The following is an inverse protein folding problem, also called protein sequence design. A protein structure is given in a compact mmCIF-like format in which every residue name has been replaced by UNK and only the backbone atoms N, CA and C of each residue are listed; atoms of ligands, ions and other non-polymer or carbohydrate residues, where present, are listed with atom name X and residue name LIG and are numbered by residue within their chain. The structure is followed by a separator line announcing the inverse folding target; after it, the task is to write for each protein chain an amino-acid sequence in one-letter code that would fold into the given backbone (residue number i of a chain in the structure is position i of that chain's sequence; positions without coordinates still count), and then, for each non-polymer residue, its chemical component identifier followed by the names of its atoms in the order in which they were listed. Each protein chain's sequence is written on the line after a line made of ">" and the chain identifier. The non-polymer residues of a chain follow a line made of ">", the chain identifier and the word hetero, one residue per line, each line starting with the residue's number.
data_IF_323471259457
#
_entry.id   IF_323471259457
#
_cell.length_a   1.000
_cell.length_b   1.000
_cell.length_c   1.000
_cell.angle_alpha   90.00
_cell.angle_beta   90.00
_cell.angle_gamma   90.00
#
_symmetry.space_group_name_H-M   'P 1'
#
loop_
_entity.id
_entity.type
_entity.pdbx_description
1 polymer ?
#
# COMPACT_ATOMS: atom_id res chain seq x y z
N UNK A 1 -25.96 7.43 4.06
CA UNK A 1 -25.20 6.66 5.20
C UNK A 1 -23.92 5.85 4.41
N UNK A 2 -22.38 6.59 4.24
CA UNK A 2 -21.72 5.86 3.61
C UNK A 2 -20.92 4.87 4.37
N UNK A 3 -20.54 3.88 3.50
CA UNK A 3 -20.38 2.40 4.20
C UNK A 3 -18.81 2.14 3.75
N UNK A 4 -18.24 2.15 4.99
CA UNK A 4 -16.81 1.84 5.06
C UNK A 4 -15.96 -0.03 4.52
N UNK A 5 -15.21 0.04 4.19
CA UNK A 5 -14.54 -1.49 3.92
C UNK A 5 -13.40 -1.32 3.91
N UNK A 6 -12.72 -2.13 5.00
CA UNK A 6 -11.45 -2.18 5.25
C UNK A 6 -10.42 -3.28 4.30
N UNK A 7 -9.23 -2.72 3.78
CA UNK A 7 -8.29 -3.70 2.72
C UNK A 7 -7.19 -3.86 3.34
N UNK A 8 -7.30 -5.04 3.67
CA UNK A 8 -6.20 -5.56 4.62
C UNK A 8 -4.98 -6.61 3.41
N UNK A 9 -3.87 -6.29 3.37
CA UNK A 9 -3.31 -7.32 2.58
C UNK A 9 -2.36 -8.13 3.65
N UNK A 10 -1.76 -9.54 3.46
CA UNK A 10 -0.59 -9.91 4.46
C UNK A 10 0.38 -8.92 4.58
N UNK A 11 1.52 -9.38 5.39
CA UNK A 11 2.53 -8.13 5.41
C UNK A 11 3.53 -9.37 4.88
N UNK A 12 4.26 -8.49 3.45
CA UNK A 12 5.37 -9.27 2.68
C UNK A 12 6.10 -8.50 3.50
N UNK A 13 7.57 -9.23 3.31
CA UNK A 13 8.84 -8.98 3.16
C UNK A 13 9.53 -8.26 2.04
N UNK A 14 9.93 -7.00 2.35
CA UNK A 14 9.96 -6.02 1.26
C UNK A 14 11.72 -6.22 1.35
N UNK A 15 12.93 -5.76 0.56
CA UNK A 15 14.54 -5.36 0.72
C UNK A 15 14.24 -4.12 0.64
N UNK A 16 15.10 -3.22 1.42
CA UNK A 16 15.03 -2.13 1.50
C UNK A 16 15.42 -1.19 0.05
N UNK A 17 14.62 -0.09 -0.24
CA UNK A 17 14.45 0.12 -0.98
C UNK A 17 12.76 1.11 -1.69
N UNK A 18 12.61 0.76 -2.86
CA UNK A 18 11.50 1.32 -3.56
C UNK A 18 10.77 -0.26 -4.25
N UNK A 19 9.69 -0.15 -3.85
CA UNK A 19 8.51 -1.50 -4.21
C UNK A 19 7.24 -0.99 -4.67
N UNK A 20 6.56 -2.05 -5.91
CA UNK A 20 5.93 -1.34 -6.58
C UNK A 20 4.83 -2.54 -6.19
N UNK A 21 3.57 -2.12 -5.51
CA UNK A 21 2.37 -2.96 -5.44
C UNK A 21 1.20 -2.45 -5.99
N UNK A 22 0.61 -3.49 -7.08
CA UNK A 22 -0.88 -2.98 -7.65
C UNK A 22 -1.95 -3.86 -6.78
N UNK A 23 -2.88 -3.12 -6.68
CA UNK A 23 -4.21 -3.25 -5.94
C UNK A 23 -5.59 -3.16 -6.92
N UNK A 24 -5.87 -4.57 -7.13
CA UNK A 24 -7.07 -4.35 -8.53
C UNK A 24 -8.16 -4.67 -6.67
N UNK A 25 -8.38 -3.74 -7.04
CA UNK A 25 -10.01 -3.48 -5.81
C UNK A 25 -11.30 -3.69 -6.50
N UNK A 26 -11.70 -2.93 -7.92
CA UNK A 26 -12.72 -3.07 -8.47
C UNK A 26 -13.66 -1.75 -8.20
N UNK A 27 -14.65 -0.86 -9.08
CA UNK A 27 -15.24 -0.05 -9.13
C UNK A 27 -14.77 1.51 -8.73
N UNK A 28 -15.34 2.32 -10.32
CA UNK A 28 -14.65 3.27 -10.58
C UNK A 28 -14.89 4.61 -9.41
N UNK A 29 -16.20 4.31 -9.08
CA UNK A 29 -16.95 5.50 -8.51
C UNK A 29 -16.53 5.77 -6.54
N UNK A 30 -16.08 4.71 -6.22
CA UNK A 30 -15.56 4.84 -4.82
C UNK A 30 -14.65 5.25 -4.48
N UNK A 31 -14.56 6.20 -3.25
CA UNK A 31 -12.78 6.88 -2.49
C UNK A 31 -12.43 5.90 -2.22
N UNK A 32 -11.15 5.84 -2.46
CA UNK A 32 -9.98 5.20 -1.74
C UNK A 32 -8.90 5.54 -1.16
N UNK A 33 -8.54 5.39 0.38
CA UNK A 33 -7.26 5.90 0.86
C UNK A 33 -6.39 4.69 1.12
N UNK A 34 -5.27 5.25 1.27
CA UNK A 34 -4.36 4.11 1.20
C UNK A 34 -3.20 4.28 2.38
N UNK A 35 -2.95 2.99 2.79
CA UNK A 35 -1.75 3.70 4.34
C UNK A 35 -0.78 2.49 3.84
N UNK A 36 0.21 2.69 4.48
CA UNK A 36 1.40 1.39 4.59
C UNK A 36 2.11 1.42 6.21
N UNK A 37 2.49 0.52 6.31
CA UNK A 37 3.24 0.49 7.93
C UNK A 37 3.99 -0.28 7.76
N UNK A 38 5.11 -0.35 8.02
CA UNK A 38 6.28 -1.11 8.86
C UNK A 38 5.88 -1.86 9.95
N UNK A 39 6.70 -3.15 9.86
CA UNK A 39 6.47 -4.06 11.53
C UNK A 39 7.16 -4.17 12.21
N UNK A 40 8.77 -3.82 11.91
CA UNK A 40 9.92 -3.76 13.08
C UNK A 40 9.66 -1.95 13.37
N UNK A 41 10.26 -1.88 14.34
CA UNK A 41 10.46 -0.89 15.27
C UNK A 41 11.40 0.11 14.97
N UNK A 42 12.51 -0.30 14.02
CA UNK A 42 13.16 0.37 13.25
C UNK A 42 13.24 0.63 11.78
N UNK A 43 11.96 0.22 11.96
CA UNK A 43 11.98 0.71 9.59
C UNK A 43 10.89 1.76 9.45
N UNK A 44 11.22 2.45 8.52
CA UNK A 44 10.06 3.75 8.36
C UNK A 44 9.80 3.27 6.70
N UNK A 45 8.36 3.07 6.26
CA UNK A 45 7.71 3.19 4.76
C UNK A 45 6.97 4.25 4.94
N UNK A 46 7.15 4.82 3.50
CA UNK A 46 6.82 6.01 2.89
C UNK A 46 6.23 5.67 1.68
N UNK A 47 4.66 6.05 1.54
CA UNK A 47 4.22 6.13 0.59
C UNK A 47 4.13 6.96 -0.13
N UNK A 48 5.26 6.65 -1.28
CA UNK A 48 5.64 7.81 -2.52
C UNK A 48 4.75 7.99 -3.50
N UNK A 49 4.20 7.17 -3.95
CA UNK A 49 3.05 7.39 -5.24
C UNK A 49 1.42 6.60 -4.90
N UNK A 50 0.65 7.34 -5.59
CA UNK A 50 -0.47 6.77 -5.20
C UNK A 50 -1.15 6.47 -6.96
N UNK A 51 -1.20 5.84 -7.94
CA UNK A 51 -1.48 6.09 -8.93
C UNK A 51 -3.09 4.87 -9.59
N UNK A 52 -4.07 5.64 -9.71
CA UNK A 52 -5.42 5.21 -10.05
C UNK A 52 -5.28 4.92 -11.78
N UNK A 53 -5.69 3.01 -12.04
CA UNK A 53 -6.17 3.39 -13.46
C UNK A 53 -7.02 2.66 -13.62
N UNK A 54 -7.87 2.94 -14.40
CA UNK A 54 -9.13 2.41 -14.86
C UNK A 54 -8.85 1.97 -16.59
N UNK A 55 -9.78 0.50 -16.37
CA UNK A 55 -9.35 -0.61 -17.55
C UNK A 55 -10.83 0.12 -18.21
N UNK A 56 -10.79 -0.05 -19.56
CA UNK A 56 -12.25 -0.24 -19.98
C UNK A 56 -13.03 -1.09 -20.04
N UNK A 57 -13.33 -2.32 -18.51
CA UNK A 57 -14.17 -3.03 -17.73
C UNK A 57 -14.75 -1.68 -16.55
N UNK A 58 -14.22 -0.43 -16.59
CA UNK A 58 -14.69 -0.03 -15.48
C UNK A 58 -13.86 -0.69 -13.96
N UNK A 59 -12.93 -1.48 -13.64
CA UNK A 59 -12.23 -1.59 -12.78
C UNK A 59 -11.26 -1.04 -12.46
N UNK A 60 -11.11 -0.31 -11.23
CA UNK A 60 -9.95 0.19 -11.24
C UNK A 60 -8.69 -0.67 -10.79
N UNK A 61 -7.36 -0.57 -10.69
CA UNK A 61 -6.48 -0.64 -10.43
C UNK A 61 -5.68 0.40 -10.35
N UNK A 62 -4.68 0.13 -8.48
CA UNK A 62 -3.91 1.20 -8.02
C UNK A 62 -2.83 0.81 -7.79
N UNK A 63 -1.80 1.32 -8.73
CA UNK A 63 -0.24 1.20 -8.10
C UNK A 63 0.28 2.03 -7.19
N UNK A 64 0.72 1.16 -5.82
CA UNK A 64 1.20 2.01 -4.41
C UNK A 64 2.78 1.74 -4.54
N UNK A 65 3.45 2.88 -4.98
CA UNK A 65 4.60 2.73 -4.91
C UNK A 65 5.32 3.46 -3.36
N UNK A 66 6.24 2.06 -2.87
CA UNK A 66 6.80 2.41 -1.49
C UNK A 66 7.90 2.29 -1.50
N UNK A 67 8.45 3.53 -0.44
CA UNK A 67 9.52 3.16 -0.39
C UNK A 67 10.02 3.06 1.25
N UNK A 68 10.81 1.43 1.14
CA UNK A 68 11.36 1.01 2.50
C UNK A 68 12.69 1.40 2.93
N UNK A 69 12.57 2.02 3.99
CA UNK A 69 14.08 2.12 5.06
C UNK A 69 14.31 2.10 6.20
N UNK A 70 15.95 1.37 7.13
CA UNK A 70 15.98 1.90 8.00
C UNK A 70 15.77 2.89 8.64
N UNK A 71 15.20 2.85 9.86
CA UNK A 71 15.56 4.34 10.52
C UNK A 71 16.40 4.68 11.75
N UNK A 72 17.16 2.78 12.62
CA UNK A 72 18.18 2.85 13.14
C UNK A 72 18.56 1.60 13.25
N UNK A 73 20.04 1.39 13.63
CA UNK A 73 21.17 0.00 13.38
C UNK A 73 21.10 -0.05 12.34
N UNK A 74 22.33 -1.45 12.63
CA UNK A 74 22.30 -2.24 11.05
C UNK A 74 21.38 -2.68 10.73
N UNK A 75 21.57 -2.14 9.43
CA UNK A 75 20.50 -2.68 8.40
C UNK A 75 20.46 -4.17 7.70
N UNK A 76 19.73 -4.71 8.24
CA UNK A 76 19.48 -6.13 7.89
C UNK A 76 19.00 -6.69 6.55
N UNK A 77 18.60 -7.22 5.73
CA UNK A 77 18.58 -7.30 4.44
C UNK A 77 17.35 -6.46 4.01
N UNK A 78 16.23 -6.33 4.79
CA UNK A 78 14.82 -6.16 4.61
C UNK A 78 13.85 -5.66 5.92
N UNK A 79 12.88 -5.67 5.23
CA UNK A 79 11.49 -5.58 6.95
C UNK A 79 10.42 -5.52 6.10
N UNK A 80 9.06 -6.60 7.19
CA UNK A 80 7.84 -6.86 6.65
C UNK A 80 7.44 -5.19 6.91
N UNK A 81 6.01 -5.32 5.51
CA UNK A 81 5.46 -3.79 5.02
C UNK A 81 3.69 -4.75 4.74
N UNK A 82 3.06 -4.09 5.65
CA UNK A 82 1.39 -4.13 5.15
C UNK A 82 0.97 -2.98 4.54
N UNK A 83 0.24 -3.10 3.04
CA UNK A 83 -0.42 -2.07 2.85
C UNK A 83 -2.04 -2.21 3.31
N UNK A 84 -2.60 -1.35 3.59
CA UNK A 84 -4.12 -0.68 3.82
C UNK A 84 -4.76 -0.51 3.22
N UNK A 85 -5.89 -0.61 2.80
CA UNK A 85 -7.18 0.59 2.14
C UNK A 85 -8.38 0.42 2.97
N UNK A 86 -8.45 1.57 2.28
CA UNK A 86 -10.02 2.04 3.03
C UNK A 86 -11.01 2.15 1.75
N UNK A 87 -12.20 1.90 1.51
CA UNK A 87 -13.11 2.17 0.61
C UNK A 87 -14.50 2.70 0.71
N UNK A 88 -14.99 3.75 0.01
CA UNK A 88 -16.18 4.37 1.03
C UNK A 88 -17.00 4.52 -0.42
N UNK A 89 -18.27 3.53 -0.19
CA UNK A 89 -19.33 3.81 -1.16
C UNK A 89 -20.55 4.79 -0.42
#
# INVERSE_FOLDING_TARGET
>A
MATVTLIRANPVFQVYGETAWNVAVGDRDNYFGWSVRPFQARDSALLTGVAAHSDNNLNQSTDLIVRLSPNQGPVGSGGLIRITGVMVR
#
